data_IF_710490629037
#
_entry.id   IF_710490629037
#
_cell.length_a   1.000
_cell.length_b   1.000
_cell.length_c   1.000
_cell.angle_alpha   90.00
_cell.angle_beta   90.00
_cell.angle_gamma   90.00
#
_symmetry.space_group_name_H-M   'P 1'
#
loop_
_entity.id
_entity.type
_entity.pdbx_description
1 polymer ?
#
# COMPACT_ATOMS: atom_id res chain seq x y z
N UNK A 1 -11.21 2.36 -34.97
CA UNK A 1 -11.82 3.88 -34.49
C UNK A 1 -12.49 3.21 -33.49
N UNK A 2 -11.61 3.22 -31.96
CA UNK A 2 -11.39 3.02 -31.03
C UNK A 2 -13.51 3.66 -30.41
N UNK A 3 -14.19 2.38 -30.34
CA UNK A 3 -15.10 3.11 -29.44
C UNK A 3 -14.82 2.66 -28.22
N UNK A 4 -15.19 3.98 -27.46
CA UNK A 4 -14.95 4.02 -25.77
C UNK A 4 -15.69 3.26 -25.12
N UNK A 5 -14.59 2.07 -24.60
CA UNK A 5 -15.56 0.51 -23.47
C UNK A 5 -16.28 1.61 -22.45
N UNK A 6 -17.74 1.21 -22.61
CA UNK A 6 -18.09 1.85 -21.51
C UNK A 6 -17.96 0.96 -19.89
N UNK A 7 -17.17 1.56 -18.89
CA UNK A 7 -16.91 0.52 -17.97
C UNK A 7 -18.24 -0.06 -17.51
N UNK A 8 -18.22 -0.89 -17.18
CA UNK A 8 -18.98 -2.19 -16.45
C UNK A 8 -19.23 -1.61 -15.24
N UNK A 9 -20.36 -0.76 -15.04
CA UNK A 9 -20.69 -0.24 -13.64
C UNK A 9 -21.58 -1.72 -12.81
N UNK A 10 -21.43 -1.75 -11.58
CA UNK A 10 -22.32 -2.59 -10.49
C UNK A 10 -23.55 -1.79 -10.69
N UNK A 11 -24.51 -2.89 -10.69
CA UNK A 11 -25.97 -2.66 -10.39
C UNK A 11 -26.35 -3.14 -9.71
N UNK A 12 -27.61 -3.28 -8.70
CA UNK A 12 -28.66 -4.33 -8.24
C UNK A 12 -28.82 -5.26 -8.83
N UNK A 13 -28.00 -6.62 -8.79
CA UNK A 13 -29.11 -7.84 -9.08
C UNK A 13 -30.24 -7.98 -7.94
N UNK A 14 -30.92 -8.56 -9.68
CA UNK A 14 -32.45 -9.25 -9.30
C UNK A 14 -32.43 -10.40 -8.71
N UNK A 15 -31.87 -10.76 -7.30
CA UNK A 15 -32.35 -12.35 -6.71
C UNK A 15 -33.05 -12.39 -5.58
N UNK A 16 -33.62 -13.17 -5.39
CA UNK A 16 -34.75 -13.34 -4.71
C UNK A 16 -34.38 -13.85 -3.19
N UNK A 17 -35.00 -13.69 -1.73
CA UNK A 17 -34.16 -14.62 -1.17
C UNK A 17 -34.66 -16.06 -1.01
N UNK A 18 -33.66 -16.80 -0.39
CA UNK A 18 -33.23 -18.05 -0.70
C UNK A 18 -34.34 -18.80 0.47
N UNK A 19 -34.52 -18.19 1.67
CA UNK A 19 -35.73 -18.70 2.77
C UNK A 19 -36.94 -18.33 2.00
N UNK A 20 -37.08 -17.57 1.12
CA UNK A 20 -38.71 -17.77 0.86
C UNK A 20 -38.90 -18.94 -0.50
N UNK A 21 -37.44 -18.81 -1.43
CA UNK A 21 -37.94 -19.96 -2.62
C UNK A 21 -37.82 -21.42 -1.36
N UNK A 22 -36.99 -21.39 -0.39
CA UNK A 22 -37.52 -22.42 0.64
C UNK A 22 -38.63 -22.97 1.17
N UNK A 23 -39.38 -22.47 1.03
CA UNK A 23 -41.16 -22.22 1.45
C UNK A 23 -42.28 -22.01 0.36
N UNK A 24 -41.77 -22.09 -0.88
CA UNK A 24 -41.90 -21.95 -2.33
C UNK A 24 -41.97 -23.92 -2.62
N UNK A 25 -40.50 -24.11 -2.22
CA UNK A 25 -40.07 -25.39 -2.39
C UNK A 25 -40.66 -26.79 -1.44
N UNK A 26 -41.07 -25.77 0.06
CA UNK A 26 -41.57 -26.74 0.94
C UNK A 26 -43.18 -27.49 0.41
N UNK A 27 -43.97 -26.33 -0.21
CA UNK A 27 -44.99 -25.91 -0.66
C UNK A 27 -45.53 -26.80 -1.62
N UNK A 28 -44.42 -27.07 -2.85
CA UNK A 28 -44.68 -27.86 -3.94
C UNK A 28 -44.00 -29.02 -3.45
N UNK A 29 -43.24 -29.30 -2.87
CA UNK A 29 -43.41 -30.44 -2.14
C UNK A 29 -44.00 -31.54 -1.37
N UNK A 30 -44.69 -30.88 -0.66
CA UNK A 30 -46.30 -30.86 0.11
C UNK A 30 -47.32 -31.56 -1.39
N UNK A 31 -47.46 -30.46 -1.97
CA UNK A 31 -48.35 -30.45 -2.80
C UNK A 31 -47.99 -32.10 -4.16
N UNK A 32 -46.77 -32.08 -4.28
CA UNK A 32 -46.23 -33.54 -4.46
C UNK A 32 -46.67 -34.71 -4.03
N UNK A 33 -46.84 -34.84 -2.89
CA UNK A 33 -47.04 -35.69 -1.64
C UNK A 33 -48.50 -35.84 -2.14
N UNK A 34 -49.50 -35.06 -1.63
CA UNK A 34 -50.95 -34.88 -2.18
C UNK A 34 -51.60 -35.84 -3.42
N UNK A 35 -50.61 -34.94 -4.46
CA UNK A 35 -51.14 -35.75 -5.65
C UNK A 35 -50.43 -37.45 -6.12
N UNK A 36 -49.16 -37.54 -5.33
CA UNK A 36 -48.86 -39.13 -5.62
C UNK A 36 -49.55 -39.83 -4.37
N UNK A 37 -50.41 -39.72 -3.11
CA UNK A 37 -51.47 -40.08 -2.53
C UNK A 37 -52.72 -40.24 -3.43
N UNK A 38 -53.02 -39.22 -3.90
CA UNK A 38 -54.55 -39.04 -4.97
C UNK A 38 -53.95 -40.19 -6.74
N UNK A 39 -52.51 -40.65 -6.70
CA UNK A 39 -52.38 -41.32 -7.96
C UNK A 39 -53.48 -43.04 -8.21
N UNK A 40 -53.56 -43.37 -6.94
CA UNK A 40 -53.94 -44.58 -6.31
C UNK A 40 -55.54 -44.48 -7.07
N UNK A 41 -55.95 -43.32 -6.93
CA UNK A 41 -57.30 -43.22 -7.52
C UNK A 41 -57.74 -42.48 -8.59
N UNK A 42 -57.08 -42.14 -9.88
CA UNK A 42 -57.07 -41.00 -10.43
C UNK A 42 -56.15 -41.92 -11.66
N UNK A 43 -56.69 -41.53 -13.48
CA UNK A 43 -56.31 -42.03 -13.95
C UNK A 43 -54.83 -41.20 -14.82
N UNK A 44 -54.11 -41.54 -15.99
CA UNK A 44 -53.21 -40.91 -16.52
C UNK A 44 -52.82 -39.20 -16.37
N UNK A 45 -53.65 -38.44 -16.73
CA UNK A 45 -54.13 -37.14 -16.08
C UNK A 45 -53.24 -36.85 -14.30
N UNK A 46 -53.07 -37.65 -13.67
CA UNK A 46 -52.55 -37.21 -12.39
C UNK A 46 -50.94 -37.53 -13.05
N UNK A 47 -50.95 -38.86 -13.16
CA UNK A 47 -49.08 -38.99 -13.91
C UNK A 47 -48.23 -37.64 -14.50
N UNK A 48 -48.91 -37.18 -15.28
CA UNK A 48 -49.13 -36.20 -15.93
C UNK A 48 -48.54 -34.80 -14.42
N UNK A 49 -49.43 -34.62 -14.14
CA UNK A 49 -49.62 -33.77 -12.71
C UNK A 49 -48.29 -33.53 -11.85
N UNK A 50 -48.17 -34.84 -11.36
CA UNK A 50 -46.70 -35.15 -10.59
C UNK A 50 -45.87 -34.58 -11.38
N UNK A 51 -45.58 -35.31 -12.84
CA UNK A 51 -44.27 -35.16 -13.62
C UNK A 51 -44.20 -33.66 -13.82
N UNK A 52 -44.99 -32.84 -13.72
CA UNK A 52 -45.22 -31.26 -13.65
C UNK A 52 -44.74 -30.99 -12.66
N UNK A 53 -45.17 -31.07 -11.30
CA UNK A 53 -44.95 -30.54 -10.30
C UNK A 53 -43.21 -30.89 -10.06
N UNK A 54 -42.56 -32.44 -10.32
CA UNK A 54 -41.28 -32.41 -9.55
C UNK A 54 -40.16 -31.62 -10.62
N UNK A 55 -40.56 -31.70 -11.81
CA UNK A 55 -40.03 -30.67 -12.53
C UNK A 55 -39.96 -29.54 -12.07
N UNK A 56 -40.86 -28.55 -11.64
CA UNK A 56 -40.84 -27.43 -11.11
C UNK A 56 -39.63 -27.50 -9.68
N UNK A 57 -39.96 -28.97 -8.91
CA UNK A 57 -39.11 -28.85 -7.85
C UNK A 57 -37.96 -28.60 -8.56
N UNK A 58 -37.52 -29.75 -9.22
CA UNK A 58 -35.78 -29.85 -9.75
C UNK A 58 -35.70 -28.28 -10.47
N UNK A 59 -36.17 -27.53 -10.95
CA UNK A 59 -36.27 -26.13 -11.44
C UNK A 59 -36.01 -25.28 -10.63
N UNK A 60 -36.99 -25.22 -9.31
CA UNK A 60 -36.36 -24.09 -8.22
C UNK A 60 -34.96 -24.58 -7.37
N UNK A 61 -35.01 -25.79 -7.36
CA UNK A 61 -33.72 -26.44 -6.48
C UNK A 61 -32.55 -25.96 -7.29
N UNK A 62 -32.14 -26.11 -8.81
CA UNK A 62 -31.25 -25.41 -9.60
C UNK A 62 -30.96 -24.32 -9.18
N UNK A 63 -32.03 -23.38 -8.78
CA UNK A 63 -31.85 -21.62 -8.68
C UNK A 63 -30.96 -21.10 -7.08
N UNK A 64 -30.74 -22.67 -6.70
CA UNK A 64 -30.30 -21.91 -5.12
C UNK A 64 -28.67 -21.96 -5.31
N UNK A 65 -28.33 -20.70 -4.55
CA UNK A 65 -26.52 -20.43 -3.82
C UNK A 65 -26.71 -19.58 -2.78
N UNK A 66 -25.57 -20.16 -1.76
CA UNK A 66 -25.23 -19.43 -0.81
C UNK A 66 -24.12 -18.30 -1.43
N UNK A 67 -24.33 -17.28 -0.62
CA UNK A 67 -22.97 -16.01 -0.51
C UNK A 67 -22.74 -16.28 1.25
N UNK A 68 -21.50 -15.78 1.07
CA UNK A 68 -20.73 -15.78 2.47
C UNK A 68 -20.65 -13.98 2.92
N UNK A 69 -20.70 -13.60 3.60
CA UNK A 69 -20.57 -12.49 4.51
C UNK A 69 -19.36 -11.64 3.43
N UNK A 70 -19.34 -10.63 3.24
CA UNK A 70 -18.33 -9.85 2.23
C UNK A 70 -17.93 -10.87 0.91
N UNK A 71 -18.85 -11.37 0.04
CA UNK A 71 -19.08 -12.23 -1.14
C UNK A 71 -19.92 -11.53 -2.25
N UNK A 72 -19.64 -11.21 -3.14
CA UNK A 72 -20.84 -10.83 -4.58
C UNK A 72 -20.80 -12.06 -5.37
N UNK A 73 -22.22 -11.88 -6.34
CA UNK A 73 -22.02 -12.80 -6.89
C UNK A 73 -22.57 -12.03 -8.06
N UNK A 74 -21.58 -11.97 -9.63
CA UNK A 74 -22.23 -11.01 -10.84
C UNK A 74 -23.03 -11.96 -11.58
N UNK A 75 -24.48 -11.81 -11.53
CA UNK A 75 -25.10 -12.33 -12.17
C UNK A 75 -25.51 -12.06 -13.74
N UNK A 76 -24.75 -13.40 -14.94
CA UNK A 76 -25.20 -12.78 -16.35
C UNK A 76 -26.53 -13.86 -16.45
N UNK A 77 -27.13 -13.16 -17.65
CA UNK A 77 -28.00 -13.84 -18.37
C UNK A 77 -27.26 -13.95 -20.37
N UNK A 78 -26.95 -14.53 -20.41
CA UNK A 78 -26.61 -15.41 -21.82
C UNK A 78 -25.60 -14.48 -22.54
N UNK A 79 -24.69 -14.24 -21.85
CA UNK A 79 -23.27 -13.54 -21.48
C UNK A 79 -23.42 -11.49 -21.18
N UNK A 80 -24.65 -11.32 -21.11
CA UNK A 80 -24.94 -10.06 -20.77
C UNK A 80 -25.12 -9.62 -19.10
N UNK A 81 -24.71 -8.94 -18.83
CA UNK A 81 -24.74 -8.08 -17.17
C UNK A 81 -25.47 -7.79 -16.46
N UNK A 82 -26.36 -8.50 -15.90
CA UNK A 82 -27.90 -8.04 -15.29
C UNK A 82 -27.87 -7.13 -13.60
N UNK A 83 -26.51 -7.35 -12.59
CA UNK A 83 -26.30 -7.03 -11.85
C UNK A 83 -25.64 -8.07 -10.81
N UNK A 84 -25.29 -7.00 -9.78
CA UNK A 84 -24.65 -8.26 -8.48
C UNK A 84 -25.66 -8.04 -7.22
N UNK A 85 -25.10 -9.30 -6.75
CA UNK A 85 -25.67 -9.77 -5.72
C UNK A 85 -24.90 -9.14 -4.75
N UNK A 86 -25.12 -8.86 -3.65
CA UNK A 86 -24.45 -8.81 -2.19
C UNK A 86 -24.82 -9.34 -0.67
N UNK A 87 -26.14 -9.63 -0.96
CA UNK A 87 -26.91 -10.36 0.01
C UNK A 87 -26.22 -11.51 0.66
N UNK A 88 -25.84 -11.71 1.40
CA UNK A 88 -25.15 -12.60 2.52
C UNK A 88 -25.97 -13.93 2.82
N UNK A 89 -26.27 -15.59 2.66
CA UNK A 89 -26.88 -16.01 2.80
C UNK A 89 -27.53 -17.09 1.99
N UNK A 90 -28.67 -17.63 1.71
CA UNK A 90 -29.16 -18.23 1.56
C UNK A 90 -29.89 -17.74 0.16
N UNK A 91 -29.51 -17.26 -1.18
CA UNK A 91 -30.33 -16.57 -2.41
C UNK A 91 -30.78 -17.72 -3.13
N UNK A 92 -31.34 -17.69 -4.00
CA UNK A 92 -32.28 -17.73 -5.14
C UNK A 92 -32.44 -17.06 -6.77
N UNK A 93 -31.88 -17.34 -7.96
CA UNK A 93 -32.04 -16.62 -9.04
C UNK A 93 -32.60 -17.83 -10.19
N UNK A 94 -32.99 -17.08 -11.33
CA UNK A 94 -32.97 -17.87 -12.23
C UNK A 94 -32.12 -19.17 -12.62
N UNK A 95 -32.66 -20.56 -13.16
CA UNK A 95 -31.72 -21.46 -13.09
C UNK A 95 -30.40 -21.10 -14.37
N UNK A 96 -30.59 -20.49 -15.37
CA UNK A 96 -30.31 -20.30 -16.88
C UNK A 96 -29.44 -18.92 -16.13
N UNK A 97 -29.60 -18.34 -15.45
CA UNK A 97 -28.27 -17.21 -14.83
C UNK A 97 -27.02 -17.86 -14.81
N UNK A 98 -25.95 -17.17 -15.67
CA UNK A 98 -24.80 -17.56 -14.63
C UNK A 98 -24.49 -16.88 -13.81
N UNK A 99 -23.51 -16.95 -12.50
CA UNK A 99 -23.05 -16.81 -11.45
C UNK A 99 -21.59 -16.97 -11.18
N UNK A 100 -20.65 -15.16 -11.25
CA UNK A 100 -19.22 -15.39 -10.97
C UNK A 100 -19.48 -14.87 -8.98
N UNK A 101 -18.69 -15.49 -8.64
CA UNK A 101 -18.50 -15.25 -7.21
C UNK A 101 -17.20 -14.20 -7.06
N UNK A 102 -17.48 -13.14 -6.61
CA UNK A 102 -15.86 -12.55 -6.09
C UNK A 102 -16.29 -11.89 -4.78
N UNK A 103 -14.87 -12.00 -4.03
CA UNK A 103 -14.56 -11.73 -2.57
C UNK A 103 -14.68 -10.47 -2.45
N UNK A 104 -15.03 -9.44 -1.92
CA UNK A 104 -15.17 -8.09 -1.52
C UNK A 104 -14.32 -7.91 0.24
N UNK A 105 -13.41 -8.92 0.28
CA UNK A 105 -12.52 -8.93 1.74
C UNK A 105 -11.15 -8.10 1.14
N UNK A 106 -10.76 -7.77 2.31
CA UNK A 106 -9.43 -7.44 1.88
C UNK A 106 -8.25 -7.90 1.69
N UNK A 107 -7.75 -8.05 0.59
CA UNK A 107 -6.59 -9.01 0.01
C UNK A 107 -5.09 -7.93 0.61
N UNK A 108 -4.11 -8.78 0.99
CA UNK A 108 -2.69 -8.31 1.71
C UNK A 108 -1.96 -9.23 0.42
N UNK A 109 -1.32 -8.00 -0.81
CA UNK A 109 -0.19 -7.67 -1.42
C UNK A 109 1.16 -8.00 -1.10
N UNK A 110 2.00 -8.62 -0.93
CA UNK A 110 3.58 -8.06 -1.15
C UNK A 110 3.89 -8.15 -2.54
N UNK A 111 5.07 -6.85 -3.19
CA UNK A 111 5.48 -7.21 -4.44
C UNK A 111 6.51 -7.97 -4.45
N UNK A 112 7.03 -8.56 -5.47
CA UNK A 112 8.10 -9.01 -6.09
C UNK A 112 8.79 -7.65 -5.37
N UNK A 113 10.34 -8.11 -5.11
CA UNK A 113 11.29 -7.22 -5.29
C UNK A 113 12.05 -6.91 -6.40
N UNK A 114 12.42 -5.21 -6.40
CA UNK A 114 12.38 -4.85 -7.94
C UNK A 114 13.83 -3.73 -7.82
N UNK A 115 14.32 -3.92 -8.97
CA UNK A 115 15.44 -3.26 -9.08
C UNK A 115 15.18 -2.09 -9.86
N UNK A 116 15.06 -0.95 -9.46
CA UNK A 116 15.04 0.49 -9.90
C UNK A 116 16.59 1.45 -9.95
N UNK A 117 16.24 2.61 -10.95
CA UNK A 117 16.84 3.63 -10.62
C UNK A 117 16.60 4.85 -9.89
N UNK A 118 16.74 5.41 -8.90
CA UNK A 118 16.48 6.40 -7.60
C UNK A 118 16.59 7.74 -8.87
N UNK A 119 16.11 9.06 -8.20
CA UNK A 119 16.01 10.05 -8.94
C UNK A 119 17.23 10.58 -9.94
N UNK A 120 18.84 10.00 -8.68
CA UNK A 120 20.01 10.45 -9.16
C UNK A 120 20.83 9.03 -9.72
N UNK A 121 19.73 8.32 -10.12
CA UNK A 121 20.40 7.27 -11.41
C UNK A 121 20.97 6.19 -10.53
N UNK A 122 20.75 6.17 -9.04
CA UNK A 122 21.38 5.09 -8.19
C UNK A 122 20.87 3.87 -8.23
N UNK A 123 21.05 2.37 -8.19
CA UNK A 123 20.22 1.57 -8.54
C UNK A 123 19.91 1.05 -6.89
N UNK A 124 18.38 0.99 -6.67
CA UNK A 124 17.52 0.62 -5.61
C UNK A 124 17.48 -0.65 -5.94
N UNK A 125 16.87 -1.17 -4.52
CA UNK A 125 15.69 -2.56 -4.20
C UNK A 125 14.69 -2.38 -3.63
N UNK A 126 13.45 -2.20 -4.04
CA UNK A 126 11.86 -1.84 -3.51
C UNK A 126 11.29 -3.18 -3.31
N UNK A 127 10.39 -2.92 -2.57
CA UNK A 127 9.48 -3.68 -2.21
C UNK A 127 8.28 -3.03 -1.53
N UNK A 128 6.74 -3.19 -2.19
CA UNK A 128 6.06 -2.47 -1.25
C UNK A 128 4.90 -4.23 -1.22
N UNK A 129 3.81 -3.54 0.08
CA UNK A 129 3.02 -4.58 0.57
C UNK A 129 1.61 -3.19 0.30
N UNK A 130 0.80 -3.92 -0.03
CA UNK A 130 -0.78 -3.25 -0.23
C UNK A 130 -1.64 -3.68 -0.06
N UNK A 131 -2.47 -3.29 0.89
CA UNK A 131 -3.79 -4.11 1.04
C UNK A 131 -5.06 -3.14 0.28
N UNK A 132 -5.66 -4.38 -0.33
CA UNK A 132 -6.60 -3.65 -1.52
C UNK A 132 -7.84 -4.31 -1.31
N UNK A 133 -8.95 -4.23 -1.67
CA UNK A 133 -10.40 -4.72 -2.06
C UNK A 133 -11.04 -4.44 -3.28
N UNK A 134 -11.87 -5.18 -3.96
CA UNK A 134 -12.67 -5.14 -4.80
C UNK A 134 -14.01 -4.21 -4.36
N UNK A 135 -14.23 -2.81 -5.03
CA UNK A 135 -15.32 -1.78 -4.96
C UNK A 135 -16.36 -2.17 -5.87
N UNK A 136 -16.13 -2.25 -7.02
CA UNK A 136 -16.66 -3.05 -8.08
C UNK A 136 -16.91 -4.56 -8.72
N UNK A 137 -17.74 -5.29 -8.47
CA UNK A 137 -17.53 -6.92 -8.80
C UNK A 137 -17.68 -6.48 -9.85
N UNK A 138 -18.29 -5.94 -10.74
CA UNK A 138 -18.44 -5.80 -12.60
C UNK A 138 -17.50 -5.69 -13.15
N UNK A 139 -16.52 -4.37 -12.58
CA UNK A 139 -15.19 -4.24 -13.24
C UNK A 139 -14.26 -5.03 -13.02
N UNK A 140 -14.24 -5.67 -11.98
CA UNK A 140 -12.92 -6.66 -11.33
C UNK A 140 -13.28 -7.78 -12.23
N UNK A 141 -14.39 -8.12 -12.85
CA UNK A 141 -14.87 -9.60 -13.05
C UNK A 141 -15.22 -9.77 -14.75
N UNK A 142 -15.46 -8.28 -15.84
CA UNK A 142 -16.06 -8.31 -17.06
C UNK A 142 -14.67 -7.35 -17.45
N UNK A 143 -13.85 -6.46 -17.22
CA UNK A 143 -12.56 -5.18 -17.72
C UNK A 143 -11.39 -5.61 -17.65
N UNK A 144 -11.48 -6.72 -16.83
CA UNK A 144 -9.96 -7.22 -16.83
C UNK A 144 -10.10 -8.72 -16.58
N UNK A 145 -9.22 -9.36 -17.31
CA UNK A 145 -9.30 -11.05 -17.38
C UNK A 145 -9.20 -11.78 -15.95
N UNK A 146 -7.64 -11.36 -15.44
CA UNK A 146 -8.10 -11.62 -14.09
C UNK A 146 -7.32 -10.09 -12.86
N UNK A 147 -7.81 -10.01 -12.61
CA UNK A 147 -7.95 -8.65 -11.61
C UNK A 147 -6.64 -8.94 -10.67
N UNK A 148 -6.08 -9.75 -9.95
CA UNK A 148 -5.19 -10.36 -9.25
C UNK A 148 -3.78 -10.22 -9.90
N UNK A 149 -3.47 -10.72 -11.01
CA UNK A 149 -2.91 -10.62 -11.90
C UNK A 149 -2.46 -9.10 -12.25
N UNK A 150 -3.58 -8.45 -12.68
CA UNK A 150 -3.58 -7.08 -12.92
C UNK A 150 -3.30 -6.27 -11.74
N UNK A 151 -3.31 -6.35 -10.61
CA UNK A 151 -3.48 -5.75 -9.20
C UNK A 151 -1.57 -5.61 -8.75
N UNK A 152 -1.18 -7.25 -9.52
CA UNK A 152 0.49 -7.21 -9.16
C UNK A 152 1.24 -6.49 -9.83
N UNK A 153 0.87 -6.79 -11.17
CA UNK A 153 1.35 -5.67 -12.06
C UNK A 153 1.26 -4.13 -12.06
N UNK A 154 0.53 -3.64 -12.02
CA UNK A 154 0.48 -2.25 -11.55
C UNK A 154 0.69 -1.78 -10.38
N UNK A 155 0.95 -2.71 -8.81
CA UNK A 155 1.80 -2.79 -7.92
C UNK A 155 3.26 -2.32 -8.39
N UNK A 156 3.90 -2.94 -9.42
CA UNK A 156 5.84 -2.99 -9.81
C UNK A 156 5.07 -2.06 -10.22
N UNK A 157 4.80 -1.78 -11.83
CA UNK A 157 4.84 -0.43 -12.30
C UNK A 157 4.98 0.97 -11.09
N UNK A 158 3.95 1.08 -10.38
CA UNK A 158 3.52 2.10 -9.56
C UNK A 158 4.81 2.40 -8.57
N UNK A 159 5.46 1.01 -7.80
CA UNK A 159 6.74 1.20 -7.28
C UNK A 159 7.78 1.33 -7.98
N UNK A 160 7.97 1.30 -9.66
CA UNK A 160 8.85 1.43 -9.92
C UNK A 160 9.04 3.15 -10.37
N UNK A 161 7.78 3.44 -10.51
CA UNK A 161 7.32 4.98 -10.85
C UNK A 161 7.47 6.20 -9.67
N UNK A 162 7.35 5.79 -8.65
CA UNK A 162 7.60 6.39 -7.36
C UNK A 162 9.05 6.10 -7.15
N UNK A 163 9.65 5.04 -7.08
CA UNK A 163 10.98 5.07 -6.92
C UNK A 163 11.86 5.80 -8.01
N UNK A 164 11.63 5.81 -8.85
CA UNK A 164 11.86 6.85 -10.24
C UNK A 164 12.17 8.34 -9.73
N UNK A 165 11.21 8.72 -9.23
CA UNK A 165 10.67 10.35 -9.10
C UNK A 165 11.35 10.75 -7.84
N UNK A 166 11.71 9.97 -6.96
CA UNK A 166 12.39 10.40 -5.57
C UNK A 166 13.75 9.78 -5.27
N UNK A 167 14.92 10.53 -5.01
CA UNK A 167 16.11 10.24 -4.41
C UNK A 167 16.01 9.35 -2.93
N UNK A 168 16.91 8.15 -3.37
CA UNK A 168 16.67 7.13 -2.05
C UNK A 168 16.95 7.97 -0.56
N UNK A 169 18.46 8.89 -0.94
CA UNK A 169 18.44 9.48 0.45
C UNK A 169 19.07 11.33 -0.11
N UNK A 170 19.29 11.83 0.87
CA UNK A 170 19.45 13.23 0.81
C UNK A 170 20.33 13.96 2.06
N UNK A 171 21.57 14.13 1.69
CA UNK A 171 22.29 14.38 2.79
C UNK A 171 22.42 15.83 3.54
N UNK A 172 21.82 16.97 2.19
CA UNK A 172 21.40 18.11 2.81
C UNK A 172 20.03 18.60 2.98
N UNK A 173 19.40 17.32 3.56
CA UNK A 173 18.08 17.59 3.97
C UNK A 173 17.16 18.81 3.03
N UNK A 174 16.44 18.66 1.91
CA UNK A 174 16.67 19.74 0.92
C UNK A 174 15.18 19.45 0.32
N UNK A 175 15.62 18.08 0.28
CA UNK A 175 14.75 17.40 -0.96
C UNK A 175 13.59 16.14 -0.11
N UNK A 176 12.56 15.86 -0.68
CA UNK A 176 11.84 14.44 0.01
C UNK A 176 12.72 13.07 -0.56
N UNK A 177 12.73 12.50 -0.01
CA UNK A 177 13.54 11.16 0.08
C UNK A 177 12.45 10.02 0.53
N UNK A 178 12.84 8.76 -0.46
CA UNK A 178 12.27 7.72 -0.07
C UNK A 178 12.31 6.98 1.00
N UNK A 179 13.60 7.17 1.81
CA UNK A 179 14.24 7.21 3.57
C UNK A 179 13.81 8.01 4.18
N UNK A 180 13.70 9.39 4.39
CA UNK A 180 13.61 10.13 5.31
C UNK A 180 12.00 10.56 5.62
N UNK A 181 11.02 10.61 4.01
CA UNK A 181 10.02 11.05 3.86
C UNK A 181 8.99 9.39 3.97
N UNK A 182 8.99 8.78 4.43
CA UNK A 182 8.19 7.38 4.46
C UNK A 182 6.55 7.72 4.27
N UNK A 183 6.32 8.35 5.39
CA UNK A 183 4.48 8.49 4.88
C UNK A 183 4.00 9.62 4.11
N UNK A 184 4.93 10.14 3.46
CA UNK A 184 4.87 11.12 1.83
C UNK A 184 4.41 10.34 0.81
N UNK A 185 5.49 9.79 0.42
CA UNK A 185 5.80 8.71 -0.65
C UNK A 185 5.12 7.40 -0.10
N UNK A 186 4.60 7.13 0.73
CA UNK A 186 3.81 6.11 0.80
C UNK A 186 1.80 6.61 0.31
N UNK A 187 1.97 7.84 0.69
CA UNK A 187 0.54 8.74 0.46
C UNK A 187 0.61 8.68 -1.05
N UNK A 188 1.77 9.05 -1.72
CA UNK A 188 1.62 9.51 -3.19
C UNK A 188 1.89 7.91 -3.95
N UNK A 189 2.31 7.11 -3.42
CA UNK A 189 2.48 5.53 -3.96
C UNK A 189 0.10 5.44 -3.69
N UNK A 190 -0.04 5.23 -2.21
CA UNK A 190 -1.71 4.89 -2.94
C UNK A 190 -2.00 5.96 -3.43
N UNK A 191 -2.32 7.32 -3.51
CA UNK A 191 -2.80 8.15 -4.95
C UNK A 191 -2.75 7.46 -6.05
N UNK A 192 -1.41 7.14 -6.70
CA UNK A 192 -0.82 6.22 -7.99
C UNK A 192 -1.59 5.12 -8.50
N UNK A 193 -1.79 4.25 -6.92
CA UNK A 193 -2.49 3.12 -7.23
C UNK A 193 -3.95 3.00 -7.24
N UNK A 194 -4.61 4.12 -6.42
CA UNK A 194 -6.05 4.14 -6.69
C UNK A 194 -6.25 4.27 -7.56
N UNK A 195 -5.42 5.47 -8.59
CA UNK A 195 -5.76 6.15 -10.22
C UNK A 195 -5.57 4.79 -11.12
N UNK A 196 -4.39 4.06 -10.76
CA UNK A 196 -4.57 2.84 -11.75
C UNK A 196 -5.23 1.80 -11.85
N UNK A 197 -6.01 1.66 -10.24
CA UNK A 197 -6.35 0.10 -10.17
C UNK A 197 -8.12 0.83 -10.26
N UNK A 198 -8.25 1.86 -10.71
CA UNK A 198 -9.44 2.59 -10.63
C UNK A 198 -10.57 1.62 -11.94
N UNK A 199 -9.35 1.47 -12.69
CA UNK A 199 -10.30 0.45 -13.92
C UNK A 199 -11.04 -0.71 -13.87
N UNK A 200 -10.38 -1.15 -13.21
CA UNK A 200 -10.50 -2.85 -12.52
C UNK A 200 -11.71 -2.79 -11.29
N UNK A 201 -12.41 -1.17 -10.77
CA UNK A 201 -12.92 -1.57 -9.42
C UNK A 201 -12.57 -2.01 -8.54
N UNK A 202 -11.18 -1.62 -8.40
CA UNK A 202 -10.24 -1.95 -6.89
C UNK A 202 -10.24 -0.80 -6.29
N UNK A 203 -10.18 -0.80 -5.56
CA UNK A 203 -9.56 0.46 -4.35
C UNK A 203 -8.01 -0.24 -2.96
N UNK A 204 -7.31 0.91 -2.42
CA UNK A 204 -6.45 0.35 -1.91
C UNK A 204 -6.67 1.54 -0.69
N UNK A 205 -6.81 0.40 0.33
CA UNK A 205 -7.19 0.53 1.83
C UNK A 205 -5.65 1.40 2.74
N UNK A 206 -4.52 0.69 2.07
CA UNK A 206 -3.60 1.04 2.88
C UNK A 206 -2.17 -0.03 1.60
N UNK A 207 -1.10 1.29 1.71
CA UNK A 207 0.29 0.95 1.11
C UNK A 207 1.67 1.02 1.85
N UNK A 208 2.63 0.70 1.51
CA UNK A 208 3.83 1.04 2.45
C UNK A 208 4.85 0.38 2.02
N UNK A 209 6.11 0.88 1.68
CA UNK A 209 7.31 0.22 1.54
C UNK A 209 7.51 -1.23 2.34
N UNK A 210 8.23 -2.41 2.19
CA UNK A 210 8.47 -3.43 2.99
C UNK A 210 10.19 -3.75 3.43
N UNK A 211 10.51 -3.09 1.65
CA UNK A 211 11.92 -3.11 1.03
C UNK A 211 12.44 -2.38 0.61
N UNK A 212 13.31 -1.53 1.44
CA UNK A 212 14.39 -0.09 0.60
C UNK A 212 15.50 -0.35 1.35
N UNK A 213 16.05 -0.67 0.06
CA UNK A 213 17.68 -0.68 -0.12
C UNK A 213 18.60 -0.25 -1.13
N UNK A 214 19.73 0.23 -1.21
CA UNK A 214 20.47 0.04 -2.42
C UNK A 214 20.75 -1.00 -2.70
N UNK A 215 21.02 -1.25 -4.18
CA UNK A 215 21.46 -2.82 -4.73
C UNK A 215 22.82 -2.94 -4.31
N UNK A 216 23.20 -4.18 -4.26
CA UNK A 216 24.52 -4.72 -3.44
C UNK A 216 25.33 -4.57 -3.84
N UNK A 217 25.21 -4.22 -5.68
CA UNK A 217 26.40 -3.63 -6.34
C UNK A 217 27.13 -2.46 -5.55
N UNK A 218 26.31 -1.49 -5.48
CA UNK A 218 26.70 -0.35 -4.68
C UNK A 218 26.82 0.43 -3.09
N UNK A 219 25.82 -0.60 -2.37
CA UNK A 219 25.77 -0.56 -1.30
C UNK A 219 26.53 -0.20 0.13
N UNK A 220 27.68 -0.74 -0.37
CA UNK A 220 29.15 -0.60 0.31
C UNK A 220 30.12 0.73 -0.54
N UNK A 221 29.91 1.27 -1.22
CA UNK A 221 30.32 2.62 -1.94
C UNK A 221 29.61 3.69 -1.42
N UNK A 222 27.90 3.46 -0.98
CA UNK A 222 27.58 4.29 -0.58
C UNK A 222 27.53 4.87 1.38
N UNK A 223 27.62 3.31 1.73
CA UNK A 223 27.73 3.26 3.09
C UNK A 223 29.22 4.08 3.55
N UNK A 224 30.33 3.77 2.37
CA UNK A 224 31.63 4.48 2.79
C UNK A 224 30.80 6.25 2.11
N UNK A 225 30.27 6.84 1.61
CA UNK A 225 30.26 7.72 1.41
C UNK A 225 29.44 8.61 2.16
N UNK A 226 28.45 7.94 2.83
CA UNK A 226 27.73 7.96 4.23
C UNK A 226 28.36 8.30 5.30
N UNK A 227 28.73 7.79 5.75
CA UNK A 227 30.50 7.44 6.48
C UNK A 227 31.30 9.18 6.60
N UNK A 228 31.53 9.18 4.97
CA UNK A 228 32.61 10.30 4.93
C UNK A 228 31.56 11.63 5.48
N UNK A 229 30.56 11.76 4.63
CA UNK A 229 29.40 12.94 4.96
C UNK A 229 29.04 13.02 6.22
N UNK A 230 29.14 12.29 7.20
CA UNK A 230 29.11 12.27 8.68
C UNK A 230 30.36 12.22 9.40
N UNK A 231 30.98 12.35 9.19
CA UNK A 231 32.23 12.71 9.61
C UNK A 231 32.44 14.46 9.40
N UNK A 232 31.95 14.69 8.03
CA UNK A 232 32.04 16.17 7.64
C UNK A 232 31.09 16.87 8.55
N UNK A 233 30.14 16.53 8.59
CA UNK A 233 29.49 17.03 9.08
C UNK A 233 29.25 16.94 11.17
N UNK A 234 29.59 16.00 11.32
CA UNK A 234 30.82 15.99 12.70
C UNK A 234 31.29 16.93 13.05
N UNK A 235 32.19 16.93 12.27
CA UNK A 235 33.83 18.36 12.30
C UNK A 235 33.02 19.89 12.03
N UNK A 236 31.76 19.54 11.60
CA UNK A 236 31.18 21.26 11.05
C UNK A 236 30.74 21.55 12.39
N UNK A 237 30.06 21.18 12.69
CA UNK A 237 29.24 20.75 14.66
C UNK A 237 30.41 21.14 15.53
N UNK A 238 31.00 20.63 15.02
CA UNK A 238 32.56 20.63 16.15
C UNK A 238 32.95 22.11 16.46
N UNK A 239 33.33 22.78 15.07
CA UNK A 239 33.91 23.67 14.73
C UNK A 239 32.92 24.71 14.76
N UNK A 240 31.75 24.82 14.37
CA UNK A 240 30.55 25.88 14.85
C UNK A 240 30.28 26.09 16.65
N UNK A 241 30.53 24.48 17.18
CA UNK A 241 30.33 24.96 18.64
C UNK A 241 31.38 25.33 19.15
N UNK A 242 32.65 25.13 18.91
CA UNK A 242 33.91 25.71 19.26
C UNK A 242 34.49 27.05 18.75
N UNK A 243 33.55 27.77 17.94
CA UNK A 243 33.62 29.08 17.85
C UNK A 243 32.47 29.87 18.02
N UNK A 244 31.36 29.12 18.45
CA UNK A 244 30.51 29.98 19.67
C UNK A 244 30.47 29.75 21.13
N UNK A 245 31.58 29.18 21.56
CA UNK A 245 32.60 28.84 22.71
C UNK A 245 33.58 29.98 22.85
N UNK A 246 34.28 30.33 21.95
CA UNK A 246 35.30 31.21 22.08
C UNK A 246 34.75 32.83 22.24
N UNK A 247 33.98 32.55 21.21
CA UNK A 247 33.02 33.74 21.37
C UNK A 247 32.72 34.57 22.55
N UNK A 248 32.24 33.57 23.12
CA UNK A 248 31.08 33.87 24.35
C UNK A 248 32.32 33.78 25.46
N UNK A 249 33.64 32.83 25.49
CA UNK A 249 34.78 33.14 26.81
C UNK A 249 34.96 34.77 26.50
N UNK A 250 35.32 35.44 25.31
CA UNK A 250 35.52 36.50 25.08
C UNK A 250 35.16 37.62 25.43
N UNK A 251 33.76 37.35 24.69
CA UNK A 251 32.64 38.23 25.90
C UNK A 251 32.69 38.58 27.35
N UNK A 252 32.38 37.26 27.69
CA UNK A 252 32.45 37.33 29.17
C UNK A 252 33.99 37.87 29.84
N UNK A 253 35.21 37.46 29.26
CA UNK A 253 36.12 38.43 29.69
C UNK A 253 36.31 39.77 29.43
N UNK A 254 35.86 40.24 28.74
CA UNK A 254 35.31 41.71 28.35
C UNK A 254 34.42 42.48 29.62
N UNK A 255 33.34 41.78 29.23
CA UNK A 255 32.19 42.38 30.62
C UNK A 255 32.82 42.28 31.68
N UNK A 256 33.40 41.45 32.37
CA UNK A 256 34.24 41.73 33.54
C UNK A 256 35.55 41.92 33.84
N UNK A 257 36.20 43.01 32.82
CA UNK A 257 37.54 43.49 32.88
C UNK A 257 38.37 42.83 33.45
N UNK A 258 38.81 41.66 33.22
CA UNK A 258 39.45 40.52 34.15
C UNK A 258 41.34 41.00 33.64
N UNK A 259 40.88 40.97 32.08
CA UNK A 259 42.26 41.19 31.44
C UNK A 259 42.52 42.03 30.09
N UNK A 260 42.90 42.74 30.06
CA UNK A 260 42.96 43.72 29.08
C UNK A 260 43.73 43.03 27.85
N UNK A 261 43.08 42.71 27.03
CA UNK A 261 43.48 41.87 25.77
C UNK A 261 43.86 43.13 24.40
N UNK A 262 44.74 43.39 23.95
CA UNK A 262 45.51 44.02 22.86
C UNK A 262 45.11 42.88 21.23
N UNK A 263 44.89 43.09 20.67
CA UNK A 263 44.38 42.41 19.50
C UNK A 263 45.55 41.60 19.08
N UNK A 264 46.52 41.43 19.53
CA UNK A 264 47.66 40.20 19.12
C UNK A 264 47.29 39.15 20.07
N UNK A 265 47.29 39.69 21.32
CA UNK A 265 47.19 38.49 22.51
C UNK A 265 45.76 38.08 22.14
N UNK A 266 44.42 38.95 21.85
CA UNK A 266 43.20 38.34 21.65
C UNK A 266 43.09 37.13 20.45
N UNK A 267 44.66 37.50 19.24
CA UNK A 267 44.51 36.20 17.98
C UNK A 267 44.74 34.96 18.38
N UNK A 268 46.35 35.44 19.76
CA UNK A 268 46.96 34.38 20.54
C UNK A 268 45.88 33.25 21.14
N UNK A 269 45.20 33.97 21.49
CA UNK A 269 44.19 33.01 22.78
C UNK A 269 43.22 32.85 21.78
N UNK A 270 42.72 32.96 20.76
CA UNK A 270 41.35 32.62 19.86
C UNK A 270 42.18 31.13 19.28
N UNK A 271 43.15 31.28 18.73
CA UNK A 271 44.39 30.18 18.15
C UNK A 271 44.67 28.77 19.39
N UNK A 272 44.79 29.25 20.54
CA UNK A 272 45.20 28.38 21.43
C UNK A 272 44.06 27.61 21.93
N UNK A 273 42.48 28.36 21.87
CA UNK A 273 41.54 28.20 22.03
C UNK A 273 41.13 26.84 21.07
N UNK A 274 40.94 27.64 19.91
CA UNK A 274 40.57 26.56 18.84
C UNK A 274 41.81 25.30 19.05
N UNK A 275 42.74 25.05 18.78
CA UNK A 275 43.66 24.12 18.79
C UNK A 275 43.60 23.13 19.86
N UNK A 276 43.06 23.43 20.93
CA UNK A 276 42.59 22.50 21.98
C UNK A 276 41.04 22.30 21.84
N UNK A 277 40.14 23.25 21.46
CA UNK A 277 38.51 22.71 20.92
C UNK A 277 38.44 21.60 19.95
N UNK A 278 39.20 21.66 18.62
CA UNK A 278 39.14 20.94 17.51
C UNK A 278 39.83 20.24 17.50
N UNK A 279 41.13 19.80 18.55
CA UNK A 279 41.99 19.28 18.06
C UNK A 279 41.38 17.60 18.62
N UNK A 280 41.63 16.48 17.64
CA UNK A 280 40.73 15.09 17.87
C UNK A 280 41.93 14.59 19.20
N UNK A 281 43.00 14.72 19.91
CA UNK A 281 43.81 14.37 20.63
C UNK A 281 43.90 15.55 21.69
N UNK A 282 43.83 14.89 23.39
CA UNK A 282 44.25 15.34 24.34
C UNK A 282 45.41 15.69 24.24
N UNK A 283 45.32 17.05 24.25
CA UNK A 283 46.36 18.62 24.23
C UNK A 283 47.18 18.60 25.23
N UNK A 284 48.55 18.11 25.72
CA UNK A 284 49.27 18.19 26.72
C UNK A 284 49.94 19.50 26.90
N UNK A 285 49.52 20.77 27.95
CA UNK A 285 50.28 22.16 28.00
C UNK A 285 51.13 22.03 28.22
N UNK A 286 52.14 21.98 27.43
CA UNK A 286 53.66 22.18 27.46
C UNK A 286 54.08 23.72 27.92
N UNK A 287 53.90 23.95 29.65
CA UNK A 287 53.99 24.74 29.87
C UNK A 287 55.70 25.32 29.68
N UNK A 288 56.11 26.23 29.69
CA UNK A 288 57.83 26.69 29.23
C UNK A 288 57.60 27.37 30.34
N UNK A 289 58.57 27.03 31.40
CA UNK A 289 58.70 27.82 32.90
C UNK A 289 60.06 28.93 32.54
N UNK A 290 60.80 28.32 31.46
CA UNK A 290 62.27 28.95 31.29
C UNK A 290 62.74 30.21 30.97
N UNK A 291 61.54 31.32 30.52
CA UNK A 291 61.82 32.59 29.87
C UNK A 291 61.66 33.29 30.94
N UNK A 292 61.78 33.57 31.78
CA UNK A 292 61.11 34.51 32.66
C UNK A 292 62.35 35.65 33.95
N UNK A 293 63.47 34.91 33.45
CA UNK A 293 65.04 36.57 33.59
C UNK A 293 65.54 36.08 32.21
N UNK A 294 65.97 37.02 31.49
CA UNK A 294 66.69 37.45 30.93
C UNK A 294 66.16 39.23 30.74
#
# INVERSE_FOLDING_TARGET
PDLPREPSRERPGSASNGLVMLLVLFGLSLAELVAILGLFRSGPVMVIAVAMVGLAILFVLSGFYSLQPNEAAALTLFGDYRGTDRAAGLRWTWPWMGKKKVSLRANNLISQMIKVNDLRGNPIEMAAQVVWRVTDSAQALFDVDDYRAFVAAQIEVAVRTIGARYPYDDFEHKEVTLRGDHDRVSGELRAELIDRLAVAGITVDECGFTHLAYAPEIAGSMLRRQQAAAVVAARETLVAGAVGMVEMALAQLSEKDVVKLDDERRAAMVSNLMVVLCGERDTQPVLNTGTLYQ
#
